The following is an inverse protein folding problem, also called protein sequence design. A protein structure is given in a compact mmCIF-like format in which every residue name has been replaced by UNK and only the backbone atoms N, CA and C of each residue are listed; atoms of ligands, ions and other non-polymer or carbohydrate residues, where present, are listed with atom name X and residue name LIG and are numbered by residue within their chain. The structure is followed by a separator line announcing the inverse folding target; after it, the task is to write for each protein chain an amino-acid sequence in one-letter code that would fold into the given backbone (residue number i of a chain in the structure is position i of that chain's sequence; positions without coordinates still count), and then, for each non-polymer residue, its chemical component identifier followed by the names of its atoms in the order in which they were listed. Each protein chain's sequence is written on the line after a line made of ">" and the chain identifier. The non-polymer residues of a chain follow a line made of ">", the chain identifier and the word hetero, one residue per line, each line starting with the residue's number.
data_IF_675424736925
#
_entry.id   IF_675424736925
#
_cell.length_a   1.000
_cell.length_b   1.000
_cell.length_c   1.000
_cell.angle_alpha   90.00
_cell.angle_beta   90.00
_cell.angle_gamma   90.00
#
_symmetry.space_group_name_H-M   'P 1'
#
loop_
_entity.id
_entity.type
_entity.pdbx_description
1 polymer ?
#
# COMPACT_ATOMS: atom_id res chain seq x y z
N UNK A 1 12.76 24.91 -2.71
CA UNK A 1 11.72 23.94 -3.34
C UNK A 1 11.93 22.99 -2.71
N UNK A 2 11.70 22.06 -1.88
CA UNK A 2 11.68 20.84 -1.09
C UNK A 2 11.66 19.51 -2.50
N UNK A 3 12.26 18.89 -2.67
CA UNK A 3 12.44 17.80 -3.42
C UNK A 3 11.81 16.31 -2.46
N UNK A 4 11.02 15.46 -3.47
CA UNK A 4 10.45 14.29 -2.31
C UNK A 4 10.98 12.96 -3.68
N UNK A 5 11.53 12.31 -3.13
CA UNK A 5 11.79 10.98 -4.39
C UNK A 5 10.26 9.83 -3.36
N UNK A 6 10.08 9.40 -4.20
CA UNK A 6 9.27 8.60 -4.59
C UNK A 6 9.32 7.46 -4.99
N UNK A 7 9.44 6.06 -4.20
CA UNK A 7 9.78 4.51 -4.64
C UNK A 7 8.47 3.96 -4.80
N UNK A 8 8.95 2.98 -5.29
CA UNK A 8 7.34 2.60 -5.91
C UNK A 8 6.19 3.20 -6.33
N UNK A 9 6.68 4.22 -7.34
CA UNK A 9 5.86 5.33 -7.75
C UNK A 9 4.78 5.15 -8.27
N UNK A 10 5.05 3.95 -9.56
CA UNK A 10 3.93 3.52 -10.58
C UNK A 10 2.87 2.45 -10.00
N UNK A 11 3.02 1.88 -8.16
CA UNK A 11 2.36 1.24 -7.78
C UNK A 11 1.08 2.07 -7.00
N UNK A 12 0.08 1.10 -6.13
CA UNK A 12 -1.28 1.35 -5.72
C UNK A 12 -1.13 2.91 -4.53
N UNK A 13 0.42 2.82 -3.86
CA UNK A 13 0.66 3.75 -2.94
C UNK A 13 1.56 4.80 -3.40
N UNK A 14 1.85 4.69 -3.99
CA UNK A 14 3.34 5.20 -4.63
C UNK A 14 2.59 6.49 -5.75
N UNK A 15 1.45 5.82 -6.42
CA UNK A 15 0.89 7.01 -7.69
C UNK A 15 0.47 7.91 -7.00
N UNK A 16 -0.78 7.51 -6.54
CA UNK A 16 -1.46 8.63 -5.35
C UNK A 16 -0.35 9.68 -4.81
N UNK A 17 0.42 9.06 -4.18
CA UNK A 17 1.41 9.66 -3.51
C UNK A 17 2.06 10.68 -4.39
N UNK A 18 2.37 11.01 -5.41
CA UNK A 18 3.20 11.63 -6.41
C UNK A 18 1.80 12.72 -6.66
N UNK A 19 0.70 12.13 -6.81
CA UNK A 19 0.05 13.09 -7.66
C UNK A 19 -0.27 14.25 -6.21
N UNK A 20 -0.91 13.33 -4.81
CA UNK A 20 -0.73 14.49 -3.43
C UNK A 20 0.32 15.25 -3.60
N UNK A 21 1.80 15.16 -3.55
CA UNK A 21 2.19 15.83 -3.35
C UNK A 21 2.79 16.89 -4.47
N UNK A 22 2.53 16.65 -5.82
CA UNK A 22 2.61 17.45 -7.12
C UNK A 22 1.62 18.71 -6.91
N UNK A 23 0.40 18.44 -6.68
CA UNK A 23 -0.91 18.65 -5.92
C UNK A 23 -0.66 19.94 -4.79
N UNK A 24 0.30 19.68 -4.11
CA UNK A 24 0.76 20.60 -2.84
C UNK A 24 1.89 21.57 -3.52
N UNK A 25 2.07 21.70 -4.51
CA UNK A 25 3.56 22.22 -5.14
C UNK A 25 5.05 22.06 -4.40
N UNK A 26 4.98 20.73 -4.53
CA UNK A 26 6.44 20.12 -4.12
C UNK A 26 7.49 19.42 -5.18
N UNK A 27 7.96 19.11 -5.51
CA UNK A 27 8.76 18.44 -6.66
C UNK A 27 9.17 17.32 -6.45
N UNK A 28 8.78 16.74 -7.42
CA UNK A 28 8.78 15.29 -7.19
C UNK A 28 9.28 14.52 -8.40
N UNK A 29 10.49 13.58 -7.31
CA UNK A 29 11.10 12.89 -8.27
C UNK A 29 10.40 11.47 -8.03
N UNK A 30 9.83 10.59 -9.03
CA UNK A 30 9.44 9.26 -8.79
C UNK A 30 10.27 8.20 -9.33
N UNK A 31 10.89 6.99 -8.70
CA UNK A 31 11.88 6.06 -9.08
C UNK A 31 11.05 4.90 -9.64
N UNK A 32 11.08 4.72 -11.16
CA UNK A 32 10.35 3.64 -12.04
C UNK A 32 11.39 2.56 -12.50
N UNK A 33 10.83 1.35 -12.08
CA UNK A 33 11.54 0.57 -12.67
C UNK A 33 11.72 0.36 -14.05
N UNK A 34 11.17 0.84 -15.14
CA UNK A 34 11.32 0.80 -16.68
C UNK A 34 10.11 1.99 -17.14
N UNK A 35 10.43 2.04 -18.26
CA UNK A 35 9.28 3.24 -19.09
C UNK A 35 8.00 2.38 -19.64
N UNK A 36 6.95 2.71 -19.11
CA UNK A 36 5.91 2.47 -19.63
C UNK A 36 4.53 3.04 -19.31
N UNK A 37 3.46 2.98 -19.44
CA UNK A 37 2.54 3.94 -19.59
C UNK A 37 2.28 4.55 -18.18
N UNK A 38 2.37 4.13 -16.88
CA UNK A 38 2.49 4.51 -15.80
C UNK A 38 3.54 5.66 -15.29
N UNK A 39 4.69 5.55 -15.81
CA UNK A 39 5.70 6.24 -15.64
C UNK A 39 5.56 7.17 -16.48
N UNK A 40 5.00 7.01 -17.50
CA UNK A 40 4.59 8.51 -18.48
C UNK A 40 3.31 8.81 -18.10
N UNK A 41 2.87 8.65 -17.34
CA UNK A 41 1.39 9.56 -16.73
C UNK A 41 2.14 10.37 -15.99
N UNK A 42 3.15 9.93 -15.23
CA UNK A 42 3.72 10.58 -13.69
C UNK A 42 4.34 11.80 -14.79
N UNK A 43 4.80 11.21 -15.87
CA UNK A 43 5.80 12.54 -16.41
C UNK A 43 4.81 13.25 -16.29
N UNK A 44 4.13 13.01 -17.13
CA UNK A 44 2.99 14.24 -17.85
C UNK A 44 2.23 15.03 -17.06
N UNK A 45 2.05 14.52 -15.37
CA UNK A 45 1.66 15.24 -14.15
C UNK A 45 2.76 16.40 -13.84
N UNK A 46 4.27 16.21 -14.73
CA UNK A 46 5.31 17.15 -13.85
C UNK A 46 6.27 16.40 -13.05
N UNK A 47 5.92 15.10 -12.82
CA UNK A 47 6.95 14.47 -11.56
C UNK A 47 8.44 14.24 -13.04
N UNK A 48 9.66 14.46 -11.90
CA UNK A 48 10.68 14.47 -12.95
C UNK A 48 11.09 12.74 -12.68
N UNK A 49 11.13 11.68 -13.68
CA UNK A 49 11.09 10.27 -13.78
C UNK A 49 12.73 9.68 -13.67
N UNK A 50 13.27 9.10 -12.51
CA UNK A 50 14.23 8.49 -12.78
C UNK A 50 14.15 6.61 -12.92
N UNK A 51 14.93 6.58 -13.72
CA UNK A 51 14.71 4.99 -14.03
C UNK A 51 15.68 3.98 -13.27
N UNK A 52 15.42 3.25 -12.57
CA UNK A 52 16.43 2.40 -11.50
C UNK A 52 16.00 1.38 -10.44
N UNK A 53 16.98 0.29 -10.32
CA UNK A 53 16.23 -0.30 -9.22
C UNK A 53 17.01 0.16 -7.93
N UNK A 54 16.00 -0.14 -6.86
CA UNK A 54 16.09 0.12 -5.57
C UNK A 54 17.40 -0.52 -5.10
N UNK A 55 17.49 -1.76 -5.34
CA UNK A 55 18.94 -2.70 -4.89
C UNK A 55 20.14 -2.55 -5.60
N UNK A 56 19.80 -1.18 -6.52
CA UNK A 56 21.42 -0.92 -7.08
C UNK A 56 21.75 0.50 -6.76
N UNK A 57 22.85 0.59 -5.90
CA UNK A 57 23.66 1.48 -5.15
C UNK A 57 23.47 2.45 -6.40
N UNK A 58 24.14 2.36 -7.44
CA UNK A 58 24.29 3.64 -8.23
C UNK A 58 22.86 3.87 -9.12
N UNK A 59 21.63 2.90 -8.87
CA UNK A 59 21.06 4.08 -9.51
C UNK A 59 20.19 4.76 -8.37
N UNK A 60 20.34 4.14 -7.08
CA UNK A 60 19.84 5.17 -5.75
C UNK A 60 20.62 6.18 -5.18
N UNK A 61 22.45 6.06 -5.79
CA UNK A 61 22.52 7.72 -5.86
C UNK A 61 22.05 8.86 -6.92
N UNK A 62 21.88 8.00 -8.03
CA UNK A 62 20.92 9.17 -9.16
C UNK A 62 19.50 9.36 -8.35
N UNK A 63 19.36 8.46 -8.06
CA UNK A 63 17.55 8.86 -7.48
C UNK A 63 17.74 10.14 -6.63
N UNK A 64 18.68 9.52 -5.80
CA UNK A 64 18.87 10.72 -4.56
C UNK A 64 19.68 12.15 -4.75
N UNK A 65 20.11 12.55 -5.60
CA UNK A 65 20.34 13.83 -6.51
C UNK A 65 19.66 14.81 -6.15
N UNK A 66 20.07 15.71 -4.90
CA UNK A 66 19.41 16.82 -4.61
C UNK A 66 17.70 16.56 -3.93
N UNK A 67 17.86 15.90 -3.54
CA UNK A 67 16.38 15.05 -2.87
C UNK A 67 16.69 15.37 -1.63
N UNK A 68 15.48 16.56 -0.62
CA UNK A 68 15.44 16.90 0.70
C UNK A 68 14.60 15.58 1.82
N UNK A 69 13.66 15.03 1.11
CA UNK A 69 12.99 13.87 1.63
C UNK A 69 12.11 12.84 0.67
N UNK A 70 12.09 11.50 1.31
CA UNK A 70 12.15 10.30 0.63
C UNK A 70 10.85 9.24 1.10
N UNK A 71 9.62 8.82 0.18
CA UNK A 71 9.12 7.64 0.69
C UNK A 71 9.47 6.32 0.16
N UNK A 72 9.84 5.86 1.41
CA UNK A 72 10.19 4.31 0.80
C UNK A 72 9.14 3.25 0.75
N UNK A 73 8.74 2.31 -0.07
CA UNK A 73 7.93 1.73 -0.49
C UNK A 73 8.30 0.20 -1.51
N UNK A 74 8.59 -1.00 -0.84
CA UNK A 74 8.90 -2.02 -1.25
C UNK A 74 7.31 -3.33 -1.62
N UNK A 75 7.49 -3.61 -2.63
CA UNK A 75 6.85 -5.18 -2.77
C UNK A 75 6.79 -6.16 -1.90
N UNK A 76 5.57 -7.17 -2.61
CA UNK A 76 5.97 -8.57 -1.18
C UNK A 76 6.54 -9.26 -1.59
N UNK A 77 8.35 -9.38 -1.88
CA UNK A 77 8.82 -10.04 -2.07
C UNK A 77 10.58 -9.65 -1.51
N UNK A 78 11.03 -10.77 -1.96
CA UNK A 78 12.25 -10.85 -1.43
C UNK A 78 13.52 -9.50 -1.82
N UNK A 79 14.69 -9.18 -0.82
CA UNK A 79 14.94 -7.89 -0.72
C UNK A 79 15.01 -6.50 -0.35
N UNK A 80 13.79 -6.91 0.14
CA UNK A 80 13.13 -5.62 1.53
C UNK A 80 14.56 -5.20 2.02
N UNK A 81 14.77 -5.62 2.85
CA UNK A 81 16.02 -5.61 3.82
C UNK A 81 17.36 -4.93 3.06
N UNK A 82 17.55 -5.58 1.76
CA UNK A 82 18.59 -5.05 1.35
C UNK A 82 18.43 -3.72 0.66
N UNK A 83 17.31 -3.48 -0.05
CA UNK A 83 16.67 -2.02 -0.57
C UNK A 83 16.46 -1.29 0.34
N UNK A 84 16.40 -1.48 1.92
CA UNK A 84 16.32 -0.82 3.13
C UNK A 84 17.48 -0.15 3.23
N UNK A 85 18.57 -0.94 3.24
CA UNK A 85 20.23 -1.18 3.72
C UNK A 85 20.64 -0.22 2.95
N UNK A 86 20.71 0.01 1.44
CA UNK A 86 21.18 0.82 -0.01
C UNK A 86 20.37 1.76 0.19
N UNK A 87 18.88 2.57 0.67
CA UNK A 87 17.99 3.49 0.42
C UNK A 87 18.43 4.16 1.68
N UNK A 88 18.96 3.70 3.05
CA UNK A 88 19.25 4.65 3.86
C UNK A 88 20.64 4.96 4.28
N UNK A 89 21.93 3.95 3.29
CA UNK A 89 22.81 4.55 3.24
C UNK A 89 23.16 5.74 2.44
N UNK A 90 22.28 5.68 0.99
CA UNK A 90 22.24 6.74 0.13
C UNK A 90 22.18 8.00 0.95
N UNK A 91 20.95 8.12 1.69
CA UNK A 91 20.02 8.84 1.93
C UNK A 91 20.61 9.50 3.14
N UNK A 92 21.49 8.71 3.71
CA UNK A 92 22.54 9.09 4.68
C UNK A 92 23.52 9.98 4.04
N UNK A 93 23.97 9.79 3.00
CA UNK A 93 25.17 10.25 2.20
C UNK A 93 24.54 11.30 2.00
N UNK A 94 23.21 11.61 1.06
CA UNK A 94 22.51 12.66 0.81
C UNK A 94 22.10 14.05 1.68
N UNK A 95 22.09 13.36 2.85
CA UNK A 95 21.67 14.66 3.68
C UNK A 95 20.31 14.36 4.02
N UNK A 96 19.10 13.37 3.16
CA UNK A 96 17.71 13.75 3.93
C UNK A 96 17.55 14.18 4.69
N UNK A 97 16.38 15.21 4.64
CA UNK A 97 16.36 15.35 6.41
C UNK A 97 15.12 14.12 6.81
N UNK A 98 14.23 13.80 6.25
CA UNK A 98 13.45 12.58 6.44
C UNK A 98 12.78 11.59 5.65
N UNK A 99 12.59 10.53 5.90
CA UNK A 99 12.11 9.05 5.70
C UNK A 99 10.15 9.08 5.97
N UNK A 100 9.61 8.25 5.13
CA UNK A 100 8.37 8.07 5.36
C UNK A 100 8.10 6.45 4.66
N UNK A 101 8.25 5.56 5.58
CA UNK A 101 8.73 4.14 5.42
C UNK A 101 7.09 3.27 5.44
N UNK A 102 6.96 2.52 4.29
CA UNK A 102 5.71 1.73 4.18
C UNK A 102 5.95 0.73 4.99
N UNK A 103 5.34 0.16 6.13
CA UNK A 103 5.22 -1.17 6.86
C UNK A 103 4.66 -1.50 7.28
N UNK A 104 3.99 -3.08 8.01
CA UNK A 104 2.77 -3.60 7.93
C UNK A 104 2.45 -3.54 9.52
N UNK A 105 1.25 -3.64 9.79
CA UNK A 105 0.89 -3.56 11.15
C UNK A 105 1.47 -4.75 11.91
N UNK A 106 1.58 -5.09 11.65
CA UNK A 106 2.25 -7.12 11.69
C UNK A 106 3.46 -7.03 12.52
N UNK A 107 4.35 -6.17 11.93
CA UNK A 107 5.45 -5.53 11.89
C UNK A 107 6.37 -6.11 13.44
N UNK A 108 7.08 -6.93 13.79
CA UNK A 108 7.47 -7.56 14.90
C UNK A 108 8.70 -8.23 14.75
N UNK A 109 9.65 -8.81 15.61
CA UNK A 109 10.99 -9.40 15.68
C UNK A 109 10.33 -10.89 14.76
N UNK A 110 8.78 -11.44 16.01
CA UNK A 110 8.91 -12.74 15.72
C UNK A 110 7.60 -13.03 15.16
N UNK A 111 7.88 -11.79 14.10
CA UNK A 111 6.73 -12.71 13.01
C UNK A 111 6.81 -13.64 12.02
N UNK A 112 5.86 -14.40 12.00
CA UNK A 112 5.61 -15.92 11.27
C UNK A 112 5.90 -15.60 9.83
N UNK A 113 5.67 -14.67 9.09
CA UNK A 113 5.67 -14.22 7.61
C UNK A 113 7.40 -13.31 7.80
N UNK A 114 8.19 -14.09 7.13
CA UNK A 114 9.53 -13.10 6.51
C UNK A 114 9.39 -11.94 5.88
N UNK A 115 8.54 -11.52 5.06
CA UNK A 115 8.38 -10.51 4.69
C UNK A 115 7.87 -9.38 5.52
N UNK A 116 6.63 -10.21 6.82
CA UNK A 116 6.14 -8.86 7.95
C UNK A 116 7.71 -8.75 9.09
N UNK A 117 8.32 -9.74 9.18
CA UNK A 117 9.67 -9.98 9.71
C UNK A 117 10.36 -8.54 9.13
N UNK A 118 10.74 -8.82 7.56
CA UNK A 118 11.97 -8.21 7.04
C UNK A 118 11.24 -6.51 7.24
N UNK A 119 9.89 -6.27 7.20
CA UNK A 119 9.42 -4.84 7.21
C UNK A 119 10.02 -4.42 8.87
N UNK A 120 9.90 -5.34 9.76
CA UNK A 120 10.41 -4.87 11.47
C UNK A 120 11.86 -4.83 11.23
N UNK A 121 12.41 -5.25 10.44
CA UNK A 121 14.01 -5.33 9.91
C UNK A 121 14.53 -3.86 9.63
N UNK A 122 13.62 -3.39 8.13
CA UNK A 122 13.91 -2.13 7.61
C UNK A 122 13.44 -1.23 8.71
N UNK A 123 12.68 -1.27 9.27
CA UNK A 123 11.92 -0.06 10.67
C UNK A 123 13.85 0.23 11.26
N UNK A 124 14.49 -0.89 11.67
CA UNK A 124 15.62 -0.86 12.60
C UNK A 124 16.56 -0.85 11.76
N UNK A 125 16.31 -0.35 10.29
CA UNK A 125 17.82 0.08 9.46
C UNK A 125 17.54 1.64 9.54
N UNK A 126 16.02 2.15 9.33
CA UNK A 126 15.96 3.30 9.35
C UNK A 126 16.51 3.70 10.65
N UNK A 127 15.96 3.45 11.96
CA UNK A 127 16.56 3.78 13.28
C UNK A 127 17.96 3.84 13.24
N UNK A 128 18.58 2.66 12.87
CA UNK A 128 20.22 2.84 12.87
C UNK A 128 20.83 3.82 12.27
N UNK A 129 20.07 4.59 10.84
CA UNK A 129 20.53 5.32 9.90
C UNK A 129 20.77 6.73 10.58
N UNK A 130 20.23 7.02 11.89
CA UNK A 130 19.82 8.30 12.23
C UNK A 130 19.11 9.50 11.43
N UNK A 131 18.58 9.46 10.61
CA UNK A 131 17.97 9.66 9.73
C UNK A 131 16.14 9.85 10.34
N UNK A 132 15.69 11.23 10.52
CA UNK A 132 14.15 11.01 10.85
C UNK A 132 13.13 9.83 10.39
N UNK A 133 12.76 9.15 10.95
CA UNK A 133 12.03 8.52 9.87
C UNK A 133 10.51 8.42 10.33
N UNK A 134 9.41 8.19 9.58
CA UNK A 134 8.30 7.89 10.04
C UNK A 134 7.50 6.72 9.26
N UNK A 135 7.58 5.68 10.76
CA UNK A 135 7.09 4.37 9.76
C UNK A 135 5.28 4.06 9.84
N UNK A 136 4.71 4.09 8.62
CA UNK A 136 3.35 3.86 8.37
C UNK A 136 3.27 2.51 8.55
N UNK A 137 2.46 1.56 9.53
CA UNK A 137 2.60 0.23 9.78
C UNK A 137 0.95 0.11 9.72
N UNK A 138 0.76 -0.04 8.17
CA UNK A 138 -0.72 -0.22 7.91
C UNK A 138 -1.16 -1.99 8.06
N UNK A 139 -2.47 -1.78 8.13
CA UNK A 139 -3.19 -2.87 7.68
C UNK A 139 -3.55 -3.60 6.19
N UNK A 140 -4.65 -3.95 6.01
CA UNK A 140 -5.28 -4.29 4.62
C UNK A 140 -5.91 -3.16 3.78
N UNK A 141 -5.47 -3.27 2.45
CA UNK A 141 -5.70 -1.94 1.89
C UNK A 141 -7.12 -1.88 1.53
N UNK A 142 -7.89 -1.27 1.08
CA UNK A 142 -9.17 -1.06 -0.02
C UNK A 142 -8.84 -1.58 -1.60
N UNK A 143 -7.64 -1.83 -1.66
CA UNK A 143 -6.86 -1.96 -3.03
C UNK A 143 -7.51 -3.40 -3.31
N UNK A 144 -7.62 -4.12 -2.49
CA UNK A 144 -7.40 -5.80 -2.37
C UNK A 144 -9.02 -5.62 -2.92
N UNK A 145 -10.38 -5.29 -3.18
CA UNK A 145 -11.05 -5.32 -3.75
C UNK A 145 -11.03 -5.23 -5.17
N UNK A 146 -10.15 -4.26 -5.81
CA UNK A 146 -10.12 -4.08 -7.21
C UNK A 146 -9.31 -5.68 -7.82
N UNK A 147 -8.21 -6.19 -6.71
CA UNK A 147 -8.11 -7.26 -7.27
C UNK A 147 -8.85 -8.52 -7.87
N UNK A 148 -9.72 -9.14 -6.37
CA UNK A 148 -10.61 -9.95 -6.52
C UNK A 148 -12.13 -9.19 -7.18
N UNK A 149 -12.23 -7.93 -8.05
CA UNK A 149 -13.11 -7.21 -8.95
C UNK A 149 -13.81 -8.15 -9.56
N UNK A 150 -13.36 -8.97 -10.10
CA UNK A 150 -13.19 -10.07 -11.63
C UNK A 150 -14.48 -11.25 -11.06
N UNK A 151 -14.25 -11.42 -9.31
CA UNK A 151 -15.06 -12.18 -9.02
C UNK A 151 -16.52 -11.72 -8.21
N UNK A 152 -15.93 -10.47 -7.54
CA UNK A 152 -17.53 -9.23 -7.32
C UNK A 152 -18.01 -9.04 -8.47
N UNK A 153 -17.99 -9.03 -9.81
CA UNK A 153 -18.63 -8.78 -10.68
C UNK A 153 -19.25 -10.27 -11.03
N UNK A 154 -18.97 -10.96 -10.94
CA UNK A 154 -19.47 -12.70 -10.63
C UNK A 154 -20.20 -13.21 -9.33
N UNK A 155 -20.78 -12.61 -8.44
CA UNK A 155 -21.61 -12.51 -6.86
C UNK A 155 -20.59 -13.00 -6.07
N UNK A 156 -19.15 -13.02 -6.13
CA UNK A 156 -18.51 -13.78 -4.93
C UNK A 156 -17.54 -12.60 -4.56
N UNK A 157 -17.49 -12.74 -3.54
CA UNK A 157 -16.34 -11.92 -2.25
C UNK A 157 -15.42 -13.53 -1.99
N UNK A 158 -14.56 -13.49 -2.36
CA UNK A 158 -13.43 -14.68 -2.21
C UNK A 158 -12.24 -14.28 -1.45
N UNK A 159 -11.93 -14.61 -0.65
CA UNK A 159 -10.71 -14.56 0.08
C UNK A 159 -10.36 -15.83 1.17
N UNK A 160 -8.92 -15.82 1.33
CA UNK A 160 -8.16 -17.05 2.08
C UNK A 160 -7.74 -16.82 3.20
N UNK A 161 -9.31 -15.83 4.13
CA UNK A 161 -9.16 -15.51 5.37
C UNK A 161 -10.32 -15.64 5.95
N UNK A 162 -10.21 -16.14 7.98
CA UNK A 162 -11.46 -16.31 8.63
C UNK A 162 -12.60 -15.31 7.91
N UNK A 163 -13.64 -16.00 7.90
CA UNK A 163 -15.00 -15.01 7.66
C UNK A 163 -14.83 -14.01 8.59
N UNK A 164 -15.08 -14.46 10.03
CA UNK A 164 -14.89 -13.27 11.77
C UNK A 164 -13.66 -12.48 11.60
N UNK A 165 -12.28 -12.92 10.61
CA UNK A 165 -11.46 -12.09 10.92
C UNK A 165 -11.21 -10.19 10.54
N UNK A 166 -10.99 -9.90 11.85
CA UNK A 166 -11.24 -8.69 11.61
C UNK A 166 -10.11 -7.35 11.54
N UNK A 167 -10.68 -6.98 10.62
CA UNK A 167 -9.51 -5.65 9.93
C UNK A 167 -9.91 -4.29 10.06
N UNK A 168 -9.33 -3.04 9.49
CA UNK A 168 -10.10 -1.26 9.05
C UNK A 168 -9.48 -1.55 7.69
N UNK A 169 -9.61 -1.85 6.62
CA UNK A 169 -9.35 -1.21 4.76
C UNK A 169 -8.99 -0.15 5.05
N UNK A 170 -7.87 0.44 5.10
CA UNK A 170 -7.35 1.57 4.02
C UNK A 170 -6.74 1.84 2.97
N UNK A 171 -8.15 2.97 2.22
CA UNK A 171 -7.81 3.30 1.18
C UNK A 171 -6.15 3.84 0.48
N UNK A 172 -5.19 3.37 -0.49
CA UNK A 172 -4.33 4.12 -0.97
C UNK A 172 -4.09 5.25 -0.81
N UNK A 173 -5.49 6.12 -1.45
CA UNK A 173 -5.75 7.44 -1.72
C UNK A 173 -5.53 8.35 -0.37
N UNK A 174 -5.95 7.58 0.90
CA UNK A 174 -5.45 8.05 2.36
C UNK A 174 -3.90 8.23 3.02
N UNK A 175 -4.03 7.00 2.52
CA UNK A 175 -2.08 6.79 2.91
C UNK A 175 -1.64 7.68 2.08
N UNK A 176 -1.88 8.01 1.06
CA UNK A 176 -0.90 8.98 -0.08
C UNK A 176 -1.37 10.76 0.55
N UNK A 177 -2.17 10.89 1.36
CA UNK A 177 -2.35 12.51 1.84
C UNK A 177 -1.89 12.38 3.10
N UNK A 178 -1.39 11.16 3.90
CA UNK A 178 -0.68 11.20 5.21
C UNK A 178 0.84 11.18 5.08
N UNK A 179 0.95 9.99 3.67
CA UNK A 179 2.65 10.27 3.04
C UNK A 179 2.97 11.99 2.56
N UNK A 180 2.18 12.37 2.16
CA UNK A 180 2.12 13.93 1.49
C UNK A 180 2.15 15.11 2.55
N UNK A 181 1.28 14.90 3.56
CA UNK A 181 1.21 15.59 4.83
C UNK A 181 2.32 15.43 5.55
N UNK A 182 2.99 14.03 5.95
CA UNK A 182 3.94 14.30 6.78
C UNK A 182 5.58 14.58 6.07
N UNK A 183 5.39 14.52 4.34
CA UNK A 183 6.57 14.85 4.12
C UNK A 183 6.86 16.35 3.80
N UNK A 184 5.58 16.79 3.43
CA UNK A 184 5.34 18.13 3.47
C UNK A 184 6.15 18.93 5.05
N UNK A 185 5.72 18.46 5.76
CA UNK A 185 5.39 18.91 7.84
C UNK A 185 5.92 17.72 8.03
N UNK A 186 7.27 17.48 8.46
CA UNK A 186 7.88 16.00 9.25
C UNK A 186 7.87 16.59 10.62
N UNK A 187 7.95 17.78 11.11
CA UNK A 187 7.99 18.24 12.58
C UNK A 187 7.38 17.45 13.30
N UNK A 188 7.78 16.90 14.77
CA UNK A 188 7.24 15.53 15.29
C UNK A 188 6.63 14.31 14.73
N UNK A 189 7.23 13.90 13.38
CA UNK A 189 6.67 12.89 12.91
C UNK A 189 7.50 11.35 12.59
N UNK A 190 8.90 12.36 12.86
CA UNK A 190 10.23 11.52 13.28
C UNK A 190 10.51 10.26 14.43
N UNK A 191 10.45 9.38 14.23
CA UNK A 191 10.83 8.33 15.25
C UNK A 191 9.57 7.73 15.82
N UNK A 192 8.32 7.75 14.54
CA UNK A 192 7.02 7.71 15.62
C UNK A 192 7.12 6.33 14.10
N UNK A 193 5.75 5.24 14.95
CA UNK A 193 5.54 4.14 14.36
C UNK A 193 3.85 4.18 14.49
N UNK A 194 2.95 4.62 13.29
CA UNK A 194 1.88 4.58 13.44
C UNK A 194 1.20 3.51 12.53
N UNK A 195 0.01 2.86 13.78
CA UNK A 195 -0.34 1.50 13.27
C UNK A 195 -1.81 2.67 12.58
N UNK A 196 -1.93 2.90 11.36
CA UNK A 196 -3.00 2.87 10.29
C UNK A 196 -3.87 1.81 9.94
N UNK A 197 -4.89 2.69 10.38
CA UNK A 197 -6.55 1.88 10.10
C UNK A 197 -7.41 2.82 9.21
N UNK A 198 -8.38 1.82 8.47
CA UNK A 198 -9.67 2.55 7.99
C UNK A 198 -10.60 3.29 9.00
N UNK A 199 -11.57 4.05 8.25
CA UNK A 199 -12.59 4.51 9.27
C UNK A 199 -13.45 3.90 10.37
N UNK A 200 -13.61 2.55 9.36
CA UNK A 200 -14.31 1.28 10.11
C UNK A 200 -13.53 -0.02 9.59
N UNK A 201 -13.70 -0.71 11.19
CA UNK A 201 -13.47 -1.93 10.98
C UNK A 201 -14.47 -3.01 10.77
N UNK A 202 -13.71 -3.81 9.94
CA UNK A 202 -14.81 -5.37 9.20
C UNK A 202 -14.44 -6.54 9.93
N UNK A 203 -15.35 -7.57 10.00
CA UNK A 203 -15.04 -9.17 9.07
C UNK A 203 -15.10 -8.90 8.05
N UNK A 204 -14.49 -10.34 7.26
CA UNK A 204 -15.07 -10.22 5.99
C UNK A 204 -15.86 -10.78 5.31
N UNK A 205 -16.94 -11.11 6.25
CA UNK A 205 -18.38 -11.58 5.78
C UNK A 205 -19.23 -9.83 6.11
N UNK A 206 -19.11 -9.17 7.17
CA UNK A 206 -19.22 -7.89 7.05
C UNK A 206 -18.95 -7.23 5.79
N UNK A 207 -17.22 -6.64 5.06
CA UNK A 207 -17.36 -6.40 4.13
C UNK A 207 -17.61 -6.83 2.85
N UNK A 208 -18.07 -7.93 3.01
CA UNK A 208 -18.65 -8.46 1.46
C UNK A 208 -20.03 -7.74 1.60
N UNK A 209 -20.47 -8.34 3.03
CA UNK A 209 -22.28 -7.43 2.99
C UNK A 209 -22.05 -6.04 2.69
N UNK A 210 -21.31 -5.05 2.99
CA UNK A 210 -21.30 -3.82 3.18
C UNK A 210 -21.01 -3.29 1.17
N UNK A 211 -19.97 -4.61 0.46
CA UNK A 211 -19.90 -3.85 -1.08
C UNK A 211 -21.00 -4.74 -1.67
N UNK A 212 -21.36 -5.60 -1.37
CA UNK A 212 -23.52 -5.80 -1.85
C UNK A 212 -24.15 -5.01 -1.72
N UNK A 213 -24.17 -4.41 -0.49
CA UNK A 213 -25.21 -3.21 -0.18
C UNK A 213 -25.10 -1.90 -1.17
N UNK A 214 -23.62 -1.60 -1.34
CA UNK A 214 -23.04 -0.92 -1.97
C UNK A 214 -23.82 -0.69 -3.52
N UNK A 215 -23.28 -2.12 -4.22
CA UNK A 215 -23.79 -2.50 -5.40
C UNK A 215 -25.19 -3.01 -5.77
N UNK A 216 -25.64 -2.90 -4.88
CA UNK A 216 -27.18 -3.56 -5.01
C UNK A 216 -27.32 -5.10 -5.22
N UNK A 217 -26.20 -5.54 -4.76
CA UNK A 217 -26.72 -7.59 -4.97
C UNK A 217 -26.13 -8.23 -3.89
N UNK A 218 -26.53 -9.51 -3.77
CA UNK A 218 -26.15 -10.29 -2.97
C UNK A 218 -24.82 -10.60 -3.31
N UNK A 219 -23.78 -10.44 -1.81
CA UNK A 219 -22.70 -10.69 -2.36
C UNK A 219 -22.22 -11.98 -0.81
N UNK A 220 -22.00 -12.95 -1.36
CA UNK A 220 -21.71 -14.04 -0.30
C UNK A 220 -20.11 -14.25 -0.07
N UNK A 221 -19.79 -13.96 1.59
CA UNK A 221 -18.54 -14.44 1.51
C UNK A 221 -18.38 -15.48 1.29
N UNK A 222 -17.06 -16.18 0.34
CA UNK A 222 -16.29 -17.17 0.42
C UNK A 222 -14.86 -17.53 0.79
N UNK A 223 -14.87 -18.48 1.47
CA UNK A 223 -13.19 -18.85 2.16
C UNK A 223 -12.76 -19.46 1.38
N UNK A 224 -11.50 -19.63 1.17
CA UNK A 224 -10.32 -20.28 0.06
C UNK A 224 -9.54 -20.51 1.12
N UNK A 225 -9.13 -21.74 0.53
CA UNK A 225 -7.55 -22.29 1.26
C UNK A 225 -6.39 -20.94 0.58
N UNK A 226 -5.50 -20.49 1.34
CA UNK A 226 -4.41 -20.06 1.06
C UNK A 226 -4.00 -20.36 -0.45
N UNK A 227 -3.44 -22.31 -0.57
CA UNK A 227 -3.68 -22.30 -2.25
C UNK A 227 -4.62 -22.17 -3.08
N UNK A 228 -5.91 -22.57 -2.79
CA UNK A 228 -6.82 -22.29 -4.02
C UNK A 228 -6.88 -20.88 -4.11
N UNK A 229 -7.01 -19.73 -3.09
CA UNK A 229 -7.20 -18.52 -3.53
C UNK A 229 -5.72 -17.94 -4.90
N UNK A 230 -4.34 -18.66 -4.34
CA UNK A 230 -3.20 -18.21 -5.33
C UNK A 230 -3.10 -18.69 -6.24
N UNK A 231 -3.91 -19.93 -6.45
CA UNK A 231 -4.51 -20.81 -8.04
C UNK A 231 -5.28 -19.37 -8.74
N UNK A 232 -6.65 -19.53 -8.03
CA UNK A 232 -7.09 -19.04 -8.33
C UNK A 232 -6.81 -17.45 -8.98
N UNK A 233 -5.73 -16.65 -8.62
CA UNK A 233 -5.46 -15.52 -8.59
C UNK A 233 -4.09 -16.03 -10.17
N UNK A 234 -3.77 -17.01 -9.97
CA UNK A 234 -2.61 -17.67 -10.85
C UNK A 234 -1.26 -17.15 -10.50
N UNK A 235 -0.97 -17.43 -9.06
CA UNK A 235 0.09 -17.36 -8.10
C UNK A 235 0.37 -18.54 -7.37
N UNK A 236 0.24 -19.79 -8.12
CA UNK A 236 0.50 -20.86 -7.01
C UNK A 236 1.98 -21.48 -7.55
N UNK A 237 2.86 -20.68 -8.11
CA UNK A 237 4.16 -21.10 -7.75
C UNK A 237 4.99 -19.85 -6.68
N UNK A 238 4.03 -18.78 -6.51
CA UNK A 238 4.29 -18.02 -5.51
C UNK A 238 4.81 -17.85 -3.92
N UNK A 239 5.82 -19.28 -4.08
CA UNK A 239 5.74 -19.66 -2.36
C UNK A 239 6.25 -18.68 -1.29
N UNK A 240 6.61 -17.30 -1.70
CA UNK A 240 6.91 -16.50 -1.01
C UNK A 240 5.49 -15.83 -0.54
N UNK A 241 4.25 -15.78 -1.30
CA UNK A 241 3.05 -14.83 -0.90
C UNK A 241 2.47 -15.90 -0.54
N UNK A 242 2.84 -17.68 -0.87
CA UNK A 242 1.86 -18.60 0.20
C UNK A 242 1.82 -18.58 1.07
N UNK A 243 3.48 -18.00 1.75
CA UNK A 243 3.87 -18.32 3.26
C UNK A 243 3.33 -16.74 3.94
N UNK A 244 3.56 -15.98 3.11
CA UNK A 244 3.48 -14.87 3.85
C UNK A 244 1.24 -14.80 4.12
N UNK A 245 0.36 -15.19 3.34
CA UNK A 245 -0.81 -15.61 3.46
C UNK A 245 -1.37 -16.42 4.25
N UNK A 246 -0.50 -17.44 4.53
CA UNK A 246 -1.00 -18.34 5.31
C UNK A 246 -0.49 -17.77 6.99
N UNK A 247 0.57 -17.13 6.79
CA UNK A 247 1.21 -16.33 8.26
C UNK A 247 0.22 -14.96 8.69
N UNK A 248 -0.58 -14.84 7.58
CA UNK A 248 -1.40 -13.22 7.67
C UNK A 248 -2.71 -13.40 8.03
N UNK A 249 -3.07 -15.36 8.02
CA UNK A 249 -4.05 -15.51 8.11
C UNK A 249 -4.16 -15.54 9.84
N UNK A 250 -3.10 -16.43 9.71
CA UNK A 250 -2.86 -17.29 11.60
C UNK A 250 -2.90 -15.55 12.15
N UNK A 251 -1.99 -14.38 11.82
CA UNK A 251 -1.68 -13.25 12.81
C UNK A 251 -3.29 -12.38 12.73
N UNK A 252 -4.21 -12.84 11.68
CA UNK A 252 -5.46 -12.06 11.80
C UNK A 252 -6.31 -12.99 12.60
N UNK A 253 -6.24 -14.38 13.13
CA UNK A 253 -6.89 -15.21 14.06
C UNK A 253 -6.57 -14.41 15.31
N UNK A 254 -5.43 -13.74 15.41
CA UNK A 254 -4.80 -13.66 17.01
C UNK A 254 -5.57 -12.08 17.01
N UNK A 255 -6.11 -11.39 16.14
CA UNK A 255 -6.61 -10.28 16.45
C UNK A 255 -5.37 -9.63 15.75
N UNK A 256 -3.93 -9.65 15.37
CA UNK A 256 -3.21 -8.58 14.69
C UNK A 256 -3.31 -7.00 14.13
N UNK A 257 -4.55 -7.75 12.95
CA UNK A 257 -4.95 -6.78 11.86
C UNK A 257 -5.97 -5.90 12.70
N UNK A 258 -7.06 -6.38 13.92
CA UNK A 258 -7.86 -5.59 14.40
C UNK A 258 -7.27 -4.07 14.60
N UNK A 259 -8.35 -3.49 14.98
CA UNK A 259 -8.17 -2.03 15.78
C UNK A 259 -8.62 -0.93 14.78
N UNK A 260 -9.05 0.26 15.43
CA UNK A 260 -8.93 1.67 15.11
C UNK A 260 -8.44 2.56 15.58
N UNK A 261 -8.24 3.82 14.95
CA UNK A 261 -7.58 5.03 15.34
C UNK A 261 -7.89 6.18 15.06
N UNK A 262 -7.35 7.54 15.18
CA UNK A 262 -7.76 8.69 14.65
C UNK A 262 -6.36 9.35 14.23
N UNK A 263 -5.32 8.31 13.91
CA UNK A 263 -3.90 9.23 13.39
C UNK A 263 -4.06 9.73 12.00
N UNK A 264 -4.36 8.21 11.39
CA UNK A 264 -4.94 8.90 9.94
C UNK A 264 -5.74 10.68 9.60
N UNK A 265 -7.32 10.24 10.81
CA UNK A 265 -7.84 11.51 10.56
C UNK A 265 -6.78 12.78 10.96
N UNK A 266 -6.37 12.87 12.01
CA UNK A 266 -5.85 13.85 12.57
C UNK A 266 -4.78 14.52 11.49
N UNK A 267 -3.83 13.29 10.82
CA UNK A 267 -2.33 13.90 10.07
C UNK A 267 -3.25 14.39 8.71
N UNK A 268 -4.33 13.79 8.22
CA UNK A 268 -4.91 14.14 6.69
C UNK A 268 -6.05 15.65 7.36
N UNK A 269 -6.44 15.79 8.53
CA UNK A 269 -7.05 16.93 8.86
C UNK A 269 -8.79 16.94 8.30
N UNK A 270 -8.47 15.56 8.38
CA UNK A 270 -10.51 15.19 7.50
C UNK A 270 -10.88 13.57 8.02
N UNK A 271 -11.98 13.01 7.30
CA UNK A 271 -12.79 11.91 7.29
C UNK A 271 -11.36 11.39 6.34
N UNK A 272 -11.46 9.89 6.87
CA UNK A 272 -11.21 8.80 5.64
C UNK A 272 -11.90 8.58 4.84
N UNK A 273 -11.51 7.55 3.64
CA UNK A 273 -12.69 7.09 3.01
C UNK A 273 -13.10 5.97 3.00
N UNK A 274 -14.25 5.99 2.96
CA UNK A 274 -14.93 4.50 3.73
C UNK A 274 -15.15 3.35 2.13
N UNK A 275 -15.42 2.53 2.54
CA UNK A 275 -15.49 1.21 1.78
C UNK A 275 -16.67 1.81 0.71
N UNK A 276 -17.59 2.39 1.18
CA UNK A 276 -18.50 2.77 0.46
C UNK A 276 -18.16 3.66 -0.70
N UNK A 277 -17.56 4.86 -0.09
CA UNK A 277 -17.05 5.92 -0.83
C UNK A 277 -15.80 4.96 -1.85
N UNK A 278 -14.91 3.79 -1.59
CA UNK A 278 -13.88 3.46 -2.46
C UNK A 278 -15.20 2.42 -3.40
N UNK A 279 -15.45 1.64 -3.11
CA UNK A 279 -16.57 1.13 -4.29
C UNK A 279 -17.46 2.12 -4.89
N UNK A 280 -18.13 3.06 -4.83
CA UNK A 280 -18.51 4.48 -5.42
C UNK A 280 -17.82 4.67 -6.03
N UNK A 281 -16.28 5.58 -6.10
CA UNK A 281 -15.28 6.22 -6.58
C UNK A 281 -14.55 4.58 -7.88
N UNK A 282 -14.96 3.20 -7.35
CA UNK A 282 -14.42 2.34 -8.52
C UNK A 282 -15.18 1.25 -9.16
N UNK A 283 -17.06 2.03 -9.36
CA UNK A 283 -17.76 0.94 -9.50
C UNK A 283 -17.89 0.24 -10.73
N UNK A 284 -17.49 0.70 -11.37
CA UNK A 284 -17.09 0.67 -13.06
C UNK A 284 -15.77 -0.70 -12.84
N UNK A 285 -14.99 -0.99 -12.18
CA UNK A 285 -13.96 -2.08 -11.95
C UNK A 285 -15.25 -3.28 -11.55
N UNK A 286 -16.77 -2.86 -10.61
CA UNK A 286 -17.31 -4.08 -10.12
C UNK A 286 -18.53 -4.64 -10.52
N UNK A 287 -18.89 -4.19 -11.77
CA UNK A 287 -20.14 -4.20 -12.06
C UNK A 287 -19.85 -4.49 -13.30
N UNK A 288 -20.74 -5.92 -14.57
CA UNK A 288 -20.57 -6.23 -15.47
C UNK A 288 -20.92 -5.36 -16.37
N UNK A 289 -19.95 -4.74 -17.65
CA UNK A 289 -20.54 -4.17 -18.53
C UNK A 289 -22.10 -4.85 -18.96
N UNK A 290 -23.26 -4.22 -19.46
CA UNK A 290 -24.42 -5.11 -19.65
C UNK A 290 -23.69 -5.17 -20.88
N UNK A 291 -24.24 -6.57 -21.52
CA UNK A 291 -23.75 -7.15 -22.98
C UNK A 291 -24.96 -6.33 -23.63
N UNK A 292 -24.55 -5.32 -24.05
CA UNK A 292 -25.22 -4.68 -25.51
C UNK A 292 -25.51 -5.66 -26.66
N UNK A 293 -26.81 -6.68 -26.09
CA UNK A 293 -27.50 -7.87 -27.30
C UNK A 293 -27.61 -6.61 -28.63
N UNK A 294 -26.46 -6.48 -29.54
CA UNK A 294 -26.73 -6.54 -30.72
C UNK A 294 -27.01 -6.87 -30.96
N UNK A 295 -28.07 -7.82 -31.76
CA UNK A 295 -28.56 -8.24 -32.58
C UNK A 295 -28.21 -9.39 -33.38
N UNK A 296 -29.14 -11.02 -33.54
CA UNK A 296 -29.67 -11.08 -34.64
C UNK A 296 -31.02 -11.29 -34.63
N UNK A 297 -31.97 -10.97 -35.06
CA UNK A 297 -33.12 -12.24 -35.84
C UNK A 297 -32.89 -13.13 -36.21
#
# INVERSE_FOLDING_TARGET
>A
MTTILVTGATGDTGRPTVKELLKKGLKVRALARREDARSQELASLGAEIVYGDITSLRDMRLAFDGVDRAYFCYPIADGLVEAAVIFAQVAREQGVEHIVNLSHKQSRPDARSKVTQNHWLSEQVFKWSGIPTTNLRITFFAEWLLYISTFIQRGRYVMPFNKDGRFAPLAAADTAKIIANILEKPEGHGGQAYQLHGPKEYSHEELAAEVGRVLGVDLPFEQLTVSAFLELAGLEDDTVLRRHFEAAELDQQEGLLAGLDDIGTKIIGGPLMTVEAFVNANRARFVREAQTSVDRN
#
